data_IF_996906629117
#
_entry.id   IF_996906629117
#
_cell.length_a   1.000
_cell.length_b   1.000
_cell.length_c   1.000
_cell.angle_alpha   90.00
_cell.angle_beta   90.00
_cell.angle_gamma   90.00
#
_symmetry.space_group_name_H-M   'P 1'
#
loop_
_entity.id
_entity.type
_entity.pdbx_description
1 polymer ?
#
# COMPACT_ATOMS: atom_id res chain seq x y z
N UNK A 1 7.00 13.67 5.03
CA UNK A 1 7.52 14.97 6.05
C UNK A 1 8.22 14.90 6.72
N UNK A 2 9.47 13.52 6.18
CA UNK A 2 10.39 12.56 6.79
C UNK A 2 10.66 12.82 8.32
N UNK A 3 12.12 12.62 8.99
CA UNK A 3 12.40 12.71 10.22
C UNK A 3 11.72 13.78 11.17
N UNK A 4 11.18 14.82 10.65
CA UNK A 4 10.82 16.02 11.37
C UNK A 4 9.06 15.97 11.63
N UNK A 5 8.27 15.35 11.88
CA UNK A 5 7.01 15.46 11.91
C UNK A 5 6.25 16.12 13.10
N UNK A 6 4.99 16.99 12.88
CA UNK A 6 4.46 17.62 14.08
C UNK A 6 3.27 16.72 14.36
N UNK A 7 3.23 16.76 15.82
CA UNK A 7 2.45 15.82 16.47
C UNK A 7 0.80 16.19 15.81
N UNK A 8 0.64 16.93 15.70
CA UNK A 8 -1.10 17.82 14.92
C UNK A 8 -1.20 16.86 13.29
N UNK A 9 -0.38 16.85 12.33
CA UNK A 9 0.03 16.69 11.34
C UNK A 9 -0.19 14.74 11.55
N UNK A 10 0.90 14.13 13.02
CA UNK A 10 0.84 12.81 13.09
C UNK A 10 -0.57 12.24 13.82
N UNK A 11 -1.51 13.24 14.40
CA UNK A 11 -2.78 12.71 15.14
C UNK A 11 -3.49 13.17 14.00
N UNK A 12 -3.20 14.26 13.07
CA UNK A 12 -4.39 14.03 11.62
C UNK A 12 -4.58 12.47 10.85
N UNK A 13 -3.11 12.03 10.42
CA UNK A 13 -2.76 11.54 9.56
C UNK A 13 -3.30 9.93 10.13
N UNK A 14 -3.29 10.08 11.76
CA UNK A 14 -3.36 8.61 12.33
C UNK A 14 -5.06 8.52 12.40
N UNK A 15 -5.95 9.57 12.56
CA UNK A 15 -7.25 9.81 13.00
C UNK A 15 -8.13 9.53 11.09
N UNK A 16 -7.56 10.51 10.48
CA UNK A 16 -7.82 9.48 8.85
C UNK A 16 -7.70 8.51 8.68
N UNK A 17 -6.69 7.76 8.56
CA UNK A 17 -6.78 6.13 8.83
C UNK A 17 -7.44 5.36 9.49
N UNK A 18 -8.30 5.67 10.64
CA UNK A 18 -8.93 4.98 11.35
C UNK A 18 -10.32 5.70 11.61
N UNK A 19 -10.59 6.52 10.99
CA UNK A 19 -12.07 7.24 9.61
C UNK A 19 -11.98 6.24 8.82
N UNK A 20 -10.97 5.78 8.01
CA UNK A 20 -11.16 5.04 6.76
C UNK A 20 -11.34 3.52 7.71
N UNK A 21 -11.18 3.17 8.69
CA UNK A 21 -11.66 1.38 9.31
C UNK A 21 -10.32 0.95 9.10
N UNK A 22 -9.32 1.20 9.41
CA UNK A 22 -7.87 0.73 9.48
C UNK A 22 -7.92 0.88 11.01
N UNK A 23 -7.13 -0.28 11.21
CA UNK A 23 -7.22 -0.73 13.29
C UNK A 23 -5.38 -0.86 13.56
N UNK A 24 -4.61 -0.90 12.17
CA UNK A 24 -3.33 -0.81 12.49
C UNK A 24 -2.57 -0.49 11.31
N UNK A 25 -1.25 0.11 11.46
CA UNK A 25 -0.50 0.74 10.59
C UNK A 25 1.20 0.03 10.73
N UNK A 26 1.43 -0.18 9.57
CA UNK A 26 3.08 -0.66 9.59
C UNK A 26 3.96 0.46 9.26
N UNK A 27 4.77 0.35 9.78
CA UNK A 27 6.16 1.38 9.63
C UNK A 27 6.95 1.39 8.75
N UNK A 28 6.53 1.25 7.48
CA UNK A 28 7.53 1.05 6.03
C UNK A 28 8.39 1.73 5.86
N UNK A 29 9.66 1.71 5.72
CA UNK A 29 10.56 0.67 6.14
C UNK A 29 11.62 1.00 7.45
N UNK A 30 11.29 1.80 7.83
CA UNK A 30 12.13 2.88 9.13
C UNK A 30 11.03 2.99 10.42
N UNK A 31 12.19 3.32 11.34
CA UNK A 31 11.38 3.48 12.72
C UNK A 31 10.51 4.73 13.12
N UNK A 32 9.38 4.55 12.99
CA UNK A 32 8.27 5.97 13.32
C UNK A 32 8.63 6.80 14.17
N UNK A 33 8.56 8.08 14.41
CA UNK A 33 8.68 9.28 14.68
C UNK A 33 7.69 8.93 16.46
N UNK A 34 8.32 9.28 17.52
CA UNK A 34 7.68 9.66 18.60
C UNK A 34 5.98 10.16 18.40
N UNK A 35 6.26 11.26 17.73
CA UNK A 35 4.95 11.62 17.55
C UNK A 35 3.64 10.78 16.47
N UNK A 36 4.40 9.93 16.09
CA UNK A 36 3.54 8.79 15.12
C UNK A 36 2.62 8.06 16.50
N UNK A 37 3.95 7.16 17.27
CA UNK A 37 3.49 6.51 18.43
C UNK A 37 2.64 7.14 19.22
N UNK A 38 2.79 8.08 19.53
CA UNK A 38 2.27 8.96 20.71
C UNK A 38 0.44 9.16 20.02
N UNK A 39 0.48 9.29 18.52
CA UNK A 39 -0.78 9.86 18.08
C UNK A 39 -1.44 8.29 17.61
N UNK A 40 -0.84 7.04 17.72
CA UNK A 40 -1.27 5.64 17.40
C UNK A 40 -1.86 5.20 19.22
N UNK A 41 -1.04 5.63 20.26
CA UNK A 41 -1.38 5.48 21.83
C UNK A 41 -2.68 6.05 22.22
N UNK A 42 -2.62 7.57 21.84
CA UNK A 42 -4.01 8.22 21.90
C UNK A 42 -5.16 8.14 20.84
N UNK A 43 -5.36 7.67 19.84
CA UNK A 43 -6.50 7.24 18.77
C UNK A 43 -6.92 5.67 18.90
N UNK A 44 -5.81 4.98 19.65
CA UNK A 44 -6.18 3.79 19.22
C UNK A 44 -5.67 2.87 18.29
N UNK A 45 -4.55 3.04 17.61
CA UNK A 45 -4.15 2.07 16.53
C UNK A 45 -2.95 1.16 16.76
N UNK A 46 -3.01 0.33 16.18
CA UNK A 46 -1.98 -0.87 16.30
C UNK A 46 -0.89 -0.32 15.52
N UNK A 47 0.51 -0.44 15.52
CA UNK A 47 1.45 -0.81 15.06
C UNK A 47 2.82 -1.79 14.87
N UNK A 48 2.96 -2.33 13.74
CA UNK A 48 3.90 -3.25 13.29
C UNK A 48 5.21 -2.13 13.20
N UNK A 49 5.95 -2.02 14.34
CA UNK A 49 7.20 -0.80 13.77
C UNK A 49 8.11 -1.82 13.33
N UNK A 50 8.89 -1.49 12.44
CA UNK A 50 9.92 -1.69 11.66
C UNK A 50 11.22 -0.67 11.33
N UNK A 51 12.09 -2.15 11.42
CA UNK A 51 13.58 -1.92 10.93
C UNK A 51 14.20 -3.03 10.29
N UNK A 52 14.80 -2.75 9.01
CA UNK A 52 15.30 -2.32 8.40
C UNK A 52 14.53 -2.41 7.14
N UNK A 53 14.74 -1.12 6.21
CA UNK A 53 14.31 -1.25 4.84
C UNK A 53 15.30 -2.55 4.16
N UNK A 54 16.98 -2.69 4.81
CA UNK A 54 17.81 -3.47 3.67
C UNK A 54 18.82 -4.03 4.89
N UNK A 55 19.25 -5.04 4.72
CA UNK A 55 20.60 -5.18 5.24
C UNK A 55 21.73 -5.57 4.63
N UNK A 56 22.53 -6.52 4.46
CA UNK A 56 23.87 -6.27 3.94
C UNK A 56 23.84 -6.72 2.16
N UNK A 57 23.03 -7.16 1.52
CA UNK A 57 22.77 -7.25 0.47
C UNK A 57 22.57 -5.28 -0.37
N UNK A 58 22.72 -5.54 -1.73
CA UNK A 58 22.50 -4.17 -2.09
C UNK A 58 21.73 -3.66 -2.72
N UNK A 59 21.07 -2.12 -1.90
CA UNK A 59 19.53 -1.42 -2.58
C UNK A 59 19.75 -0.45 -3.04
N UNK A 60 21.29 0.34 -2.82
CA UNK A 60 21.59 1.43 -3.71
C UNK A 60 23.37 2.09 -3.10
N UNK A 61 23.75 2.43 -3.80
CA UNK A 61 25.30 3.05 -3.80
C UNK A 61 25.51 3.69 -2.04
N UNK A 62 24.35 4.38 -1.63
CA UNK A 62 24.07 5.10 -0.22
C UNK A 62 23.41 4.62 0.92
N UNK A 63 22.78 3.26 0.25
CA UNK A 63 21.90 2.92 1.60
C UNK A 63 22.35 2.09 2.49
N UNK A 64 21.76 1.90 3.71
CA UNK A 64 22.08 1.57 4.93
C UNK A 64 22.88 0.47 4.72
N UNK A 65 22.71 -0.40 3.65
CA UNK A 65 23.74 -2.05 3.18
C UNK A 65 25.44 -1.13 3.67
N UNK A 66 25.32 -0.33 3.95
CA UNK A 66 27.22 0.08 3.83
C UNK A 66 27.43 0.08 5.95
N UNK A 67 26.61 -0.02 6.23
CA UNK A 67 26.33 0.51 7.97
C UNK A 67 25.75 -0.76 8.55
N UNK A 68 24.86 -1.66 7.92
CA UNK A 68 24.20 -2.79 8.72
C UNK A 68 25.15 -3.99 9.50
N UNK A 69 26.14 -4.16 8.69
CA UNK A 69 27.12 -5.00 9.84
C UNK A 69 27.44 -4.57 10.82
N UNK A 70 28.23 -3.41 11.17
CA UNK A 70 28.45 -2.61 12.02
C UNK A 70 27.43 -2.19 13.10
N UNK A 71 26.23 -1.95 12.71
CA UNK A 71 25.66 -0.91 13.42
C UNK A 71 23.89 -1.23 13.74
N UNK A 72 23.46 -2.65 13.23
CA UNK A 72 22.02 -3.73 13.54
C UNK A 72 21.85 -3.29 14.49
N UNK A 73 22.61 -3.95 15.54
CA UNK A 73 22.44 -4.09 16.90
C UNK A 73 21.85 -3.17 17.69
N UNK A 74 23.02 -2.28 17.69
CA UNK A 74 22.25 -0.79 18.50
C UNK A 74 21.33 0.05 18.21
N UNK A 75 21.18 0.25 16.64
CA UNK A 75 19.95 0.43 15.74
C UNK A 75 18.51 0.01 16.35
N UNK A 76 18.92 -1.73 16.25
CA UNK A 76 17.30 -2.73 16.82
C UNK A 76 17.34 -2.31 17.70
N UNK A 77 17.94 -1.99 18.80
CA UNK A 77 18.13 -2.12 20.17
C UNK A 77 17.77 -0.55 20.46
N UNK A 78 18.01 0.58 19.80
CA UNK A 78 17.47 1.98 20.19
C UNK A 78 15.98 1.97 19.02
N UNK A 79 15.51 1.17 18.60
CA UNK A 79 13.87 1.29 17.84
C UNK A 79 13.28 0.60 19.50
N UNK A 80 13.45 -0.62 19.67
CA UNK A 80 13.03 -1.32 20.91
C UNK A 80 12.63 -0.65 21.98
N UNK A 81 13.87 0.18 22.22
CA UNK A 81 13.77 0.84 24.08
C UNK A 81 13.01 2.22 23.49
N UNK A 82 12.96 2.77 22.27
CA UNK A 82 11.91 3.59 21.84
C UNK A 82 10.62 3.29 22.16
N UNK A 83 10.63 1.78 21.60
CA UNK A 83 8.97 1.82 21.35
C UNK A 83 8.13 0.56 22.68
N UNK A 84 9.35 0.38 23.74
CA UNK A 84 8.52 -0.44 24.85
C UNK A 84 7.72 -0.02 25.51
N UNK A 85 7.47 1.34 25.79
CA UNK A 85 6.44 1.71 26.42
C UNK A 85 5.22 2.84 25.75
N UNK A 86 5.41 2.57 24.75
CA UNK A 86 4.15 2.41 23.51
C UNK A 86 3.05 1.18 23.61
N UNK A 87 2.09 1.68 24.31
CA UNK A 87 0.99 0.31 23.92
C UNK A 87 0.42 0.24 22.76
N UNK A 88 0.23 1.30 22.02
CA UNK A 88 0.28 0.55 20.47
C UNK A 88 0.93 0.13 19.87
N UNK A 89 2.24 -0.38 19.97
CA UNK A 89 3.10 -1.15 19.24
C UNK A 89 2.99 -2.73 19.73
N UNK A 90 2.46 -3.36 19.01
CA UNK A 90 2.04 -4.72 19.51
C UNK A 90 3.34 -5.49 18.28
N UNK A 91 4.12 -5.81 17.44
CA UNK A 91 4.49 -6.37 16.45
C UNK A 91 6.08 -5.34 16.09
N UNK A 92 7.15 -6.33 16.36
CA UNK A 92 8.43 -5.80 16.14
C UNK A 92 8.78 -6.42 14.68
N UNK A 93 8.90 -5.60 12.92
CA UNK A 93 9.64 -6.18 11.76
C UNK A 93 10.91 -5.85 11.75
N UNK A 94 11.84 -6.54 11.91
CA UNK A 94 13.01 -7.00 11.49
C UNK A 94 14.04 -6.59 10.16
N UNK A 95 12.96 -6.54 8.88
CA UNK A 95 13.39 -6.05 7.99
C UNK A 95 12.02 -6.05 6.80
N UNK A 96 12.72 -5.40 5.44
CA UNK A 96 11.47 -5.91 4.11
C UNK A 96 12.70 -6.41 3.17
N UNK A 97 11.29 -7.13 2.82
CA UNK A 97 12.40 -7.92 1.32
C UNK A 97 13.57 -8.19 1.13
N UNK A 98 14.47 -8.75 2.13
CA UNK A 98 15.40 -8.94 2.44
C UNK A 98 15.93 -10.05 1.87
N UNK A 99 16.35 -10.09 0.80
CA UNK A 99 16.57 -11.55 -0.51
C UNK A 99 17.57 -12.36 0.53
N UNK A 100 18.37 -11.86 1.19
CA UNK A 100 19.75 -12.80 1.76
C UNK A 100 19.39 -13.55 2.52
N UNK A 101 18.07 -13.53 3.27
CA UNK A 101 17.31 -14.73 4.25
C UNK A 101 16.81 -15.76 3.75
N UNK A 102 17.59 -16.19 2.13
CA UNK A 102 17.04 -17.49 1.70
C UNK A 102 18.52 -18.18 2.11
N UNK A 103 19.66 -17.07 2.21
CA UNK A 103 21.09 -18.03 2.77
C UNK A 103 21.33 -18.16 4.45
N UNK A 104 22.38 -19.19 4.62
CA UNK A 104 22.42 -19.51 5.85
C UNK A 104 23.07 -18.43 6.82
N UNK A 105 23.78 -17.78 6.29
CA UNK A 105 23.74 -16.10 6.71
C UNK A 105 23.20 -14.76 6.68
N UNK A 106 21.50 -14.83 6.06
CA UNK A 106 20.62 -14.29 6.59
C UNK A 106 19.87 -14.97 7.47
N UNK A 107 19.40 -15.83 7.56
CA UNK A 107 18.91 -16.96 8.26
C UNK A 107 19.80 -16.60 9.79
N UNK A 108 20.98 -16.30 10.12
CA UNK A 108 21.13 -16.86 11.14
C UNK A 108 21.47 -14.83 12.01
N UNK A 109 21.39 -14.04 10.80
CA UNK A 109 20.97 -12.66 11.20
C UNK A 109 19.96 -12.57 11.53
N UNK A 110 18.47 -13.15 11.01
CA UNK A 110 17.18 -13.10 11.44
C UNK A 110 16.81 -13.89 12.81
N UNK A 111 17.45 -14.71 13.12
CA UNK A 111 17.67 -15.66 14.59
C UNK A 111 18.11 -14.63 15.41
N UNK A 112 19.76 -13.89 14.67
CA UNK A 112 20.08 -13.16 15.90
C UNK A 112 19.15 -11.72 16.43
N UNK A 113 18.73 -11.56 15.51
CA UNK A 113 17.83 -9.63 15.39
C UNK A 113 16.38 -10.30 16.32
N UNK A 114 15.59 -11.64 15.86
CA UNK A 114 14.97 -12.04 17.03
C UNK A 114 15.17 -12.52 18.39
N UNK A 115 16.79 -13.15 18.57
CA UNK A 115 16.71 -13.40 19.97
C UNK A 115 17.14 -11.94 20.74
N UNK A 116 17.76 -10.58 19.74
CA UNK A 116 17.74 -9.50 20.86
C UNK A 116 16.58 -8.86 20.99
N UNK A 117 15.69 -8.93 20.19
CA UNK A 117 14.01 -8.31 20.50
C UNK A 117 13.64 -9.19 21.88
N UNK A 118 13.85 -10.07 21.67
CA UNK A 118 12.75 -11.06 23.00
C UNK A 118 14.07 -10.49 24.21
N UNK A 119 14.79 -10.41 24.03
CA UNK A 119 15.69 -9.60 25.06
C UNK A 119 15.52 -8.87 25.80
N UNK A 120 15.02 -8.05 24.73
CA UNK A 120 14.79 -6.54 25.03
C UNK A 120 13.46 -5.81 25.50
N UNK A 121 12.57 -6.90 24.93
CA UNK A 121 11.18 -7.19 25.27
C UNK A 121 10.28 -8.20 24.85
N UNK A 122 10.27 -9.43 26.09
CA UNK A 122 9.93 -10.70 25.44
C UNK A 122 8.37 -10.63 24.81
N UNK A 123 7.57 -9.29 25.53
CA UNK A 123 5.77 -9.15 25.63
C UNK A 123 5.08 -8.90 24.03
N UNK A 124 6.05 -8.66 22.85
CA UNK A 124 6.31 -8.83 21.48
C UNK A 124 6.83 -9.19 20.66
N UNK A 125 5.60 -10.26 19.32
CA UNK A 125 6.34 -11.12 18.75
C UNK A 125 6.93 -10.41 17.74
N UNK A 126 8.17 -11.24 16.92
CA UNK A 126 8.63 -10.77 15.98
C UNK A 126 8.63 -10.94 14.72
N UNK A 127 8.30 -10.31 13.55
CA UNK A 127 8.19 -10.47 12.18
C UNK A 127 9.37 -10.23 11.17
N UNK A 128 8.92 -10.47 10.16
CA UNK A 128 9.82 -9.78 8.76
C UNK A 128 8.81 -9.88 7.57
N UNK A 129 9.00 -8.50 6.77
CA UNK A 129 8.34 -8.72 5.22
C UNK A 129 8.70 -9.66 4.30
N UNK A 130 8.55 -10.68 4.21
CA UNK A 130 9.22 -11.85 3.20
C UNK A 130 8.81 -11.49 2.14
N UNK A 131 9.33 -10.87 0.51
CA UNK A 131 8.64 -11.18 -0.65
C UNK A 131 9.45 -12.64 -1.01
N UNK A 132 8.31 -13.35 -1.62
CA UNK A 132 8.69 -15.07 -1.37
C UNK A 132 9.46 -14.78 -3.24
N UNK A 133 9.17 -13.82 -3.88
CA UNK A 133 10.13 -14.10 -5.14
C UNK A 133 11.13 -13.48 -5.39
N UNK A 134 11.54 -12.79 -4.16
CA UNK A 134 13.06 -12.43 -4.33
C UNK A 134 13.70 -12.83 -3.55
N UNK A 135 12.99 -14.00 -2.96
CA UNK A 135 13.77 -14.97 -2.16
C UNK A 135 14.18 -16.12 -3.02
N UNK A 136 13.30 -16.32 -4.12
CA UNK A 136 13.50 -17.39 -5.12
C UNK A 136 14.41 -16.76 -6.28
N UNK A 137 15.03 -15.51 -6.49
CA UNK A 137 15.50 -15.41 -7.25
C UNK A 137 16.73 -15.39 -6.76
N UNK A 138 17.02 -14.71 -5.78
CA UNK A 138 18.33 -14.64 -4.64
C UNK A 138 18.69 -16.18 -4.84
N UNK A 139 18.41 -17.38 -4.16
CA UNK A 139 18.23 -18.45 -4.19
C UNK A 139 18.99 -19.17 -5.55
N UNK A 140 18.33 -18.82 -6.66
CA UNK A 140 18.80 -19.15 -7.99
C UNK A 140 20.17 -18.72 -8.55
N UNK A 141 20.78 -17.55 -7.49
CA UNK A 141 21.60 -16.64 -7.89
C UNK A 141 21.72 -15.39 -8.72
N UNK A 142 20.22 -14.95 -9.09
CA UNK A 142 20.04 -13.74 -9.58
C UNK A 142 19.26 -12.60 -9.22
N UNK A 143 19.08 -13.04 -7.65
CA UNK A 143 18.19 -11.55 -6.37
C UNK A 143 19.38 -10.23 -6.53
N UNK A 144 20.39 -11.06 -6.30
CA UNK A 144 21.66 -9.76 -5.56
C UNK A 144 21.76 -9.20 -6.96
N UNK A 145 22.31 -9.48 -7.76
CA UNK A 145 21.98 -8.48 -9.13
C UNK A 145 21.07 -8.05 -9.92
N UNK A 146 19.78 -8.39 -9.50
CA UNK A 146 18.46 -7.66 -9.74
C UNK A 146 18.05 -6.44 -9.09
N UNK A 147 19.25 -6.37 -7.86
CA UNK A 147 18.92 -4.78 -7.39
C UNK A 147 20.18 -3.87 -7.74
N UNK A 148 21.09 -4.67 -8.71
CA UNK A 148 21.94 -3.78 -9.38
C UNK A 148 23.25 -3.61 -8.81
N UNK A 149 23.60 -4.07 -7.98
CA UNK A 149 24.77 -4.76 -6.41
C UNK A 149 25.07 -5.58 -6.34
N UNK A 150 26.64 -5.64 -6.59
CA UNK A 150 27.73 -6.50 -6.20
C UNK A 150 27.90 -5.71 -5.15
N UNK A 151 27.98 -6.91 -4.14
CA UNK A 151 28.80 -6.61 -2.82
C UNK A 151 29.50 -5.34 -2.91
N UNK A 152 28.56 -4.09 -2.63
CA UNK A 152 29.98 -3.05 -2.31
C UNK A 152 30.37 -2.60 -0.68
N UNK A 153 31.65 -3.13 -0.56
CA UNK A 153 32.87 -2.46 0.68
C UNK A 153 32.28 -1.54 0.78
N UNK A 154 32.54 -0.83 2.15
CA UNK A 154 32.62 0.30 2.50
C UNK A 154 34.03 1.49 1.23
N UNK A 155 35.11 0.65 1.04
CA UNK A 155 36.32 1.28 0.12
C UNK A 155 35.71 1.30 -1.43
N UNK A 156 34.70 0.76 -2.17
CA UNK A 156 33.91 1.18 -3.13
C UNK A 156 33.42 2.23 -3.04
N UNK A 157 32.70 2.70 -2.57
CA UNK A 157 32.21 4.04 -1.91
C UNK A 157 33.20 5.68 -2.08
N UNK A 158 34.40 5.52 -2.30
CA UNK A 158 35.12 6.43 -2.10
C UNK A 158 35.52 6.83 -3.33
N UNK A 159 35.34 6.22 -4.29
CA UNK A 159 35.34 6.52 -5.59
C UNK A 159 34.14 7.12 -6.30
N UNK A 160 33.50 8.29 -6.39
CA UNK A 160 32.15 8.36 -7.26
C UNK A 160 31.72 8.09 -8.77
N UNK A 161 33.46 7.93 -9.24
CA UNK A 161 33.03 7.52 -10.88
C UNK A 161 32.77 5.98 -10.87
N UNK A 162 32.96 4.98 -9.79
CA UNK A 162 32.69 3.88 -9.69
C UNK A 162 31.59 3.67 -9.46
N UNK A 163 30.30 4.58 -9.30
CA UNK A 163 29.31 4.67 -8.53
C UNK A 163 28.16 5.14 -9.53
N UNK A 164 28.93 5.70 -10.94
CA UNK A 164 27.43 5.90 -11.92
C UNK A 164 27.01 4.63 -12.23
N UNK A 165 25.85 4.37 -11.75
CA UNK A 165 24.86 3.39 -12.09
C UNK A 165 24.94 3.38 -13.76
N UNK A 166 24.91 2.24 -14.29
CA UNK A 166 24.87 1.88 -15.29
C UNK A 166 23.20 1.85 -15.25
N UNK A 167 22.89 2.79 -16.06
CA UNK A 167 21.56 3.89 -16.17
C UNK A 167 20.63 2.40 -16.63
N UNK A 168 20.89 1.57 -16.83
CA UNK A 168 19.67 0.59 -17.51
C UNK A 168 19.12 -0.51 -16.68
N UNK A 169 20.12 -1.38 -15.39
CA UNK A 169 19.57 -2.27 -14.57
C UNK A 169 19.48 -1.66 -13.03
N UNK A 170 18.51 -0.87 -12.98
CA UNK A 170 18.02 -0.68 -11.26
C UNK A 170 16.79 -1.65 -11.20
N UNK A 171 16.88 -2.63 -10.02
CA UNK A 171 16.20 -3.57 -9.72
C UNK A 171 14.94 -3.87 -9.84
N UNK A 172 14.16 -2.35 -9.74
CA UNK A 172 12.94 -2.16 -9.59
C UNK A 172 12.56 -2.00 -11.30
N UNK A 173 13.31 -0.69 -12.21
CA UNK A 173 13.67 -1.30 -13.46
C UNK A 173 13.31 -2.57 -14.41
N UNK A 174 13.93 -3.62 -13.83
CA UNK A 174 14.47 -4.94 -14.15
C UNK A 174 12.90 -5.73 -13.95
N UNK A 175 12.30 -5.34 -13.20
CA UNK A 175 10.90 -5.93 -12.15
C UNK A 175 9.97 -5.52 -13.41
N UNK A 176 10.10 -4.03 -14.11
CA UNK A 176 9.15 -3.76 -14.80
C UNK A 176 9.55 -3.59 -16.24
N UNK A 177 10.55 -3.81 -16.85
CA UNK A 177 10.76 -4.50 -18.49
C UNK A 177 10.07 -6.28 -18.29
N UNK A 178 9.79 -6.42 -17.23
CA UNK A 178 9.58 -7.99 -17.33
C UNK A 178 7.79 -7.99 -17.07
N UNK A 179 7.26 -7.17 -16.87
CA UNK A 179 5.41 -6.98 -16.73
C UNK A 179 4.82 -7.43 -17.37
N UNK A 180 5.27 -7.39 -18.87
CA UNK A 180 3.97 -7.85 -19.99
C UNK A 180 4.05 -10.03 -20.17
N UNK A 181 5.41 -10.49 -19.77
CA UNK A 181 5.51 -11.64 -19.47
C UNK A 181 5.59 -11.50 -17.38
N UNK A 182 5.58 -10.97 -17.42
CA UNK A 182 5.87 -10.73 -15.24
C UNK A 182 4.61 -11.53 -15.03
N UNK A 183 3.32 -10.90 -15.46
CA UNK A 183 1.92 -11.78 -14.48
C UNK A 183 1.93 -13.16 -14.57
N UNK A 184 2.03 -13.65 -15.76
CA UNK A 184 2.31 -15.07 -16.00
C UNK A 184 3.60 -15.94 -15.27
N UNK A 185 4.35 -15.45 -15.23
CA UNK A 185 6.02 -15.56 -14.47
C UNK A 185 5.54 -15.47 -12.95
N UNK A 186 4.96 -14.30 -12.56
CA UNK A 186 4.75 -14.47 -10.92
C UNK A 186 3.80 -15.64 -10.41
N UNK A 187 2.53 -16.01 -11.29
CA UNK A 187 1.53 -16.79 -10.87
C UNK A 187 2.57 -18.22 -11.16
N UNK A 188 3.64 -18.26 -11.78
CA UNK A 188 4.42 -19.12 -11.67
C UNK A 188 5.33 -19.44 -10.93
N UNK A 189 5.70 -18.46 -9.79
CA UNK A 189 7.01 -18.43 -9.66
C UNK A 189 6.64 -18.28 -7.73
N UNK A 190 5.42 -18.03 -8.13
CA UNK A 190 4.83 -17.53 -6.22
C UNK A 190 4.03 -19.30 -5.96
N UNK A 191 4.38 -20.09 -6.97
CA UNK A 191 3.95 -21.71 -6.46
C UNK A 191 4.35 -21.95 -5.12
N UNK A 192 3.52 -22.35 -4.16
CA UNK A 192 3.93 -22.16 -2.95
C UNK A 192 4.98 -23.59 -2.51
N UNK A 193 4.99 -24.53 -3.92
CA UNK A 193 6.25 -25.59 -3.73
C UNK A 193 7.77 -24.96 -4.25
N UNK A 194 7.52 -23.80 -4.84
CA UNK A 194 8.83 -23.00 -5.43
C UNK A 194 9.34 -22.14 -4.13
N UNK A 195 8.23 -21.42 -3.27
CA UNK A 195 8.23 -20.49 -2.63
C UNK A 195 9.04 -20.93 -1.09
N UNK A 196 8.40 -22.29 -0.18
CA UNK A 196 9.02 -22.91 0.68
C UNK A 196 10.49 -22.67 0.65
N UNK A 197 11.13 -23.83 -0.23
CA UNK A 197 12.61 -23.63 0.06
C UNK A 197 13.37 -22.63 0.26
N UNK A 198 13.38 -21.71 -0.09
CA UNK A 198 13.81 -20.56 -0.51
C UNK A 198 13.58 -19.52 1.08
N UNK A 199 12.39 -20.05 1.78
CA UNK A 199 11.73 -18.84 2.69
C UNK A 199 11.91 -19.84 4.22
N UNK A 200 11.47 -21.30 4.69
CA UNK A 200 11.14 -22.16 5.17
C UNK A 200 12.23 -21.70 6.61
N UNK A 201 13.32 -21.20 6.38
CA UNK A 201 14.61 -21.20 7.27
C UNK A 201 14.10 -19.94 8.14
N UNK A 202 13.98 -18.81 7.01
CA UNK A 202 13.38 -17.17 7.99
C UNK A 202 12.35 -17.54 8.52
N UNK A 203 11.21 -18.44 7.90
CA UNK A 203 10.02 -17.99 8.48
C UNK A 203 10.36 -18.83 10.17
N UNK A 204 11.01 -19.66 9.94
CA UNK A 204 11.35 -21.01 11.13
C UNK A 204 11.96 -19.72 12.26
N UNK A 205 12.61 -18.72 12.39
CA UNK A 205 13.65 -18.04 13.16
C UNK A 205 12.38 -16.67 13.80
N UNK A 206 10.93 -16.96 13.20
CA UNK A 206 10.40 -15.48 13.40
C UNK A 206 9.14 -15.88 14.10
N UNK A 207 8.36 -15.62 14.63
CA UNK A 207 7.17 -15.43 15.74
C UNK A 207 5.75 -15.61 15.09
N UNK A 208 5.56 -14.64 13.94
CA UNK A 208 5.11 -14.65 12.99
C UNK A 208 5.08 -14.20 11.60
N UNK A 209 5.12 -15.55 10.85
CA UNK A 209 5.67 -14.89 9.30
C UNK A 209 4.89 -14.09 8.44
N UNK A 210 5.76 -13.34 8.05
CA UNK A 210 5.40 -11.67 7.68
C UNK A 210 5.64 -12.29 5.86
N UNK A 211 4.45 -11.62 5.18
CA UNK A 211 4.34 -12.03 3.77
C UNK A 211 4.02 -10.42 2.86
N UNK A 212 5.64 -10.38 2.13
CA UNK A 212 4.75 -9.29 0.99
C UNK A 212 4.55 -9.85 -0.06
N UNK A 213 3.35 -9.56 -0.71
CA UNK A 213 2.50 -10.16 -1.96
C UNK A 213 2.59 -11.61 -1.74
N UNK A 214 2.33 -12.42 -0.84
CA UNK A 214 2.41 -13.79 -0.77
C UNK A 214 0.96 -14.37 -0.93
N UNK A 215 0.25 -14.01 -0.85
CA UNK A 215 -1.01 -14.63 -0.28
C UNK A 215 -1.77 -15.76 -0.92
N UNK A 216 -0.84 -15.89 -2.63
CA UNK A 216 -1.40 -17.55 -2.97
C UNK A 216 -0.79 -18.59 -2.45
N UNK A 217 0.11 -18.33 -1.23
CA UNK A 217 0.74 -19.45 -0.52
C UNK A 217 0.55 -19.80 0.68
N UNK A 218 -0.50 -19.02 1.14
CA UNK A 218 -1.20 -19.22 2.84
C UNK A 218 -1.24 -20.21 3.22
N UNK A 219 -2.40 -20.70 2.34
CA UNK A 219 -3.05 -21.86 2.78
C UNK A 219 -2.63 -23.37 2.84
N UNK A 220 -1.30 -23.31 1.62
CA UNK A 220 -0.28 -24.33 1.15
C UNK A 220 0.73 -24.28 2.13
N UNK A 221 1.20 -23.00 2.68
CA UNK A 221 1.81 -23.17 3.84
C UNK A 221 1.61 -23.19 5.32
N UNK A 222 0.33 -22.94 5.21
CA UNK A 222 -0.15 -23.68 6.66
C UNK A 222 -0.78 -25.05 6.87
N UNK A 223 -0.92 -25.79 5.63
CA UNK A 223 -0.54 -27.24 5.38
C UNK A 223 0.26 -27.68 5.60
N UNK A 224 1.52 -27.07 5.49
CA UNK A 224 2.96 -27.92 5.64
C UNK A 224 3.43 -27.56 7.08
N UNK A 225 2.87 -26.31 7.46
CA UNK A 225 3.27 -25.81 8.78
C UNK A 225 2.04 -25.24 9.81
N UNK A 226 1.45 -25.95 10.36
CA UNK A 226 0.05 -25.71 11.11
C UNK A 226 0.06 -25.19 11.91
N UNK A 227 0.94 -24.92 13.00
CA UNK A 227 1.41 -23.96 13.82
C UNK A 227 2.00 -22.44 13.07
N UNK A 228 2.11 -22.43 12.26
CA UNK A 228 2.67 -20.99 11.67
C UNK A 228 1.50 -19.87 11.41
N UNK A 229 1.66 -19.15 12.50
CA UNK A 229 0.87 -17.95 12.71
C UNK A 229 1.40 -16.88 11.06
N UNK A 230 0.62 -16.55 10.16
CA UNK A 230 0.52 -15.60 9.26
C UNK A 230 0.16 -14.13 9.40
N UNK A 231 1.07 -13.34 8.78
CA UNK A 231 0.20 -11.88 8.17
C UNK A 231 0.65 -10.86 7.18
N UNK A 232 0.18 -10.56 6.43
CA UNK A 232 0.26 -9.99 5.02
C UNK A 232 0.86 -8.62 5.77
N UNK A 233 2.26 -8.61 5.37
CA UNK A 233 3.19 -7.42 5.49
C UNK A 233 3.05 -6.22 4.77
N UNK A 234 2.85 -7.10 3.53
CA UNK A 234 2.47 -5.92 2.18
C UNK A 234 1.62 -6.17 1.06
N UNK A 235 0.42 -5.99 0.69
CA UNK A 235 -0.48 -6.25 -0.46
C UNK A 235 -1.24 -5.54 -0.96
N UNK A 236 -1.23 -5.90 -2.16
CA UNK A 236 -1.63 -4.23 -3.04
C UNK A 236 -3.29 -4.25 -2.79
N UNK A 237 -3.73 -3.34 -3.29
CA UNK A 237 -5.54 -3.27 -3.20
C UNK A 237 -6.24 -4.65 -4.33
N UNK A 238 -5.71 -4.50 -5.61
CA UNK A 238 -5.99 -6.16 -6.24
C UNK A 238 -6.80 -7.09 -5.19
N UNK A 239 -8.60 -7.56 -5.56
CA UNK A 239 -8.66 -8.74 -4.70
C UNK A 239 -8.66 -8.18 -3.70
N UNK A 240 -9.03 -7.43 -3.13
CA UNK A 240 -9.77 -6.77 -1.55
C UNK A 240 -10.83 -7.80 -1.05
N UNK A 241 -11.61 -7.90 -1.32
CA UNK A 241 -12.57 -8.66 -1.22
C UNK A 241 -12.28 -10.38 -0.34
N UNK A 242 -11.50 -10.51 -1.37
CA UNK A 242 -11.27 -12.22 -1.24
C UNK A 242 -10.62 -12.45 -0.12
N UNK A 243 -9.40 -11.46 -0.23
CA UNK A 243 -8.06 -10.90 1.10
C UNK A 243 -9.33 -10.93 2.48
N UNK A 244 -9.92 -10.10 2.36
CA UNK A 244 -10.36 -9.83 3.52
C UNK A 244 -11.25 -11.02 4.38
N UNK A 245 -12.24 -11.74 3.25
CA UNK A 245 -12.80 -12.98 4.19
C UNK A 245 -11.76 -13.80 4.02
N UNK A 246 -10.33 -14.20 3.55
CA UNK A 246 -9.33 -14.34 3.92
C UNK A 246 -9.21 -14.28 5.71
N UNK A 247 -8.52 -13.44 5.60
CA UNK A 247 -8.29 -12.54 6.90
C UNK A 247 -9.20 -12.71 8.12
N UNK A 248 -10.69 -12.67 7.79
CA UNK A 248 -11.86 -12.88 8.65
C UNK A 248 -12.12 -14.45 9.31
N UNK A 249 -11.32 -15.16 7.43
CA UNK A 249 -12.31 -16.78 8.42
C UNK A 249 -11.01 -17.26 8.43
N UNK A 250 -9.84 -17.38 8.21
CA UNK A 250 -8.43 -18.12 8.95
C UNK A 250 -7.86 -17.92 9.66
N UNK A 251 -8.12 -18.73 11.15
CA UNK A 251 -7.76 -17.79 12.25
C UNK A 251 -6.04 -17.80 12.35
N UNK A 252 -5.34 -18.12 11.42
CA UNK A 252 -3.96 -18.21 11.41
C UNK A 252 -3.38 -16.92 10.84
N UNK A 253 -4.47 -16.53 10.10
CA UNK A 253 -4.20 -14.95 9.06
C UNK A 253 -4.76 -13.74 10.32
N UNK A 254 -3.68 -13.02 10.61
CA UNK A 254 -3.75 -12.06 11.84
C UNK A 254 -4.37 -10.80 11.27
N UNK A 255 -3.73 -10.86 10.32
CA UNK A 255 -3.97 -9.27 9.76
C UNK A 255 -3.28 -8.93 8.29
N UNK A 256 -3.57 -7.78 7.39
CA UNK A 256 -3.00 -7.39 6.16
C UNK A 256 -3.02 -5.89 5.92
N UNK A 257 -1.85 -6.00 5.91
CA UNK A 257 -1.50 -4.48 5.68
C UNK A 257 -1.18 -4.09 4.27
N UNK A 258 -1.82 -2.61 3.98
CA UNK A 258 -2.22 -2.66 2.52
C UNK A 258 -1.02 -1.12 2.00
N UNK A 259 -0.56 -1.76 0.77
CA UNK A 259 0.73 -0.73 0.28
C UNK A 259 -0.16 0.06 -0.81
N UNK A 260 -0.35 1.21 -0.62
CA UNK A 260 0.03 2.05 0.88
C UNK A 260 -1.10 3.24 1.26
N UNK A 261 -1.40 3.01 2.70
CA UNK A 261 -2.36 3.73 3.35
C UNK A 261 -2.67 5.29 2.92
N UNK A 262 -1.38 5.83 2.59
CA UNK A 262 -0.71 6.86 2.98
C UNK A 262 0.38 7.34 1.52
N UNK A 263 -0.21 8.18 0.64
CA UNK A 263 0.78 8.59 -0.51
C UNK A 263 2.38 9.54 -0.05
N UNK A 264 3.26 8.77 -0.81
CA UNK A 264 4.91 9.24 -0.52
C UNK A 264 5.33 9.88 -1.34
N UNK A 265 6.43 10.20 -1.03
CA UNK A 265 7.27 10.98 -2.66
C UNK A 265 8.64 10.07 -2.27
N UNK A 266 8.45 9.35 -3.97
CA UNK A 266 9.28 8.71 -4.39
C UNK A 266 8.85 7.82 -5.52
N UNK A 267 9.74 6.81 -5.76
CA UNK A 267 9.19 5.93 -6.71
C UNK A 267 8.27 6.26 -7.51
N UNK A 268 8.41 7.31 -8.06
CA UNK A 268 7.35 8.03 -9.09
C UNK A 268 6.89 7.26 -10.50
N UNK A 269 5.13 7.33 -9.96
CA UNK A 269 4.01 6.95 -10.59
C UNK A 269 4.16 5.22 -10.57
N UNK A 270 4.83 4.42 -9.83
CA UNK A 270 4.98 3.14 -9.51
C UNK A 270 3.45 2.53 -9.65
N UNK A 271 2.16 3.47 -8.75
CA UNK A 271 0.93 3.37 -8.93
C UNK A 271 0.21 3.27 -9.97
N UNK A 272 1.09 4.65 -11.23
CA UNK A 272 0.08 5.40 -11.71
C UNK A 272 -0.35 4.72 -13.03
N UNK A 273 -1.87 4.70 -13.31
CA UNK A 273 -2.30 4.00 -14.59
C UNK A 273 -1.74 4.64 -15.95
N UNK A 274 -1.17 3.49 -16.45
CA UNK A 274 -1.16 3.89 -18.22
C UNK A 274 -2.05 4.08 -19.23
N UNK A 275 -1.91 4.44 -19.96
CA UNK A 275 -3.65 4.46 -21.39
C UNK A 275 -2.23 4.29 -22.62
N UNK A 276 -2.81 3.14 -23.37
CA UNK A 276 -2.66 3.25 -24.60
C UNK A 276 -0.53 2.41 -24.62
N UNK A 277 0.12 2.79 -24.16
CA UNK A 277 1.21 2.26 -23.95
C UNK A 277 1.46 1.84 -22.52
N UNK A 278 2.39 0.98 -22.27
CA UNK A 278 2.66 0.23 -21.12
C UNK A 278 4.40 1.10 -21.15
N UNK A 279 4.25 2.66 -20.20
CA UNK A 279 5.67 3.18 -20.08
C UNK A 279 7.09 2.09 -19.29
N UNK A 280 5.76 1.41 -18.62
CA UNK A 280 6.75 -0.15 -17.81
C UNK A 280 7.96 0.71 -16.77
N UNK A 281 8.19 1.77 -16.68
CA UNK A 281 8.96 2.63 -15.88
C UNK A 281 8.60 3.24 -14.49
N UNK A 282 9.15 2.70 -13.41
CA UNK A 282 8.85 2.68 -11.81
C UNK A 282 9.56 4.66 -11.57
N UNK A 283 10.21 4.49 -12.21
CA UNK A 283 10.58 6.16 -11.86
C UNK A 283 9.63 7.11 -13.28
N UNK A 284 8.83 7.22 -13.44
CA UNK A 284 8.25 8.70 -14.50
C UNK A 284 8.39 9.49 -14.57
N UNK A 285 8.94 10.88 -15.30
CA UNK A 285 9.13 11.29 -15.21
C UNK A 285 8.39 12.95 -14.98
N UNK A 286 9.14 13.58 -14.13
CA UNK A 286 8.26 15.19 -13.93
C UNK A 286 6.87 15.31 -14.71
N UNK A 287 5.65 15.77 -14.86
CA UNK A 287 5.77 16.03 -13.25
C UNK A 287 4.97 14.94 -11.98
N UNK A 288 4.78 13.75 -12.65
CA UNK A 288 5.12 12.45 -11.43
C UNK A 288 6.37 12.77 -10.55
N UNK A 289 5.91 13.25 -9.07
CA UNK A 289 6.80 13.10 -8.14
C UNK A 289 6.29 12.38 -6.74
N UNK A 290 5.36 11.40 -6.74
CA UNK A 290 4.52 10.58 -5.89
C UNK A 290 4.97 9.08 -6.03
N UNK A 291 4.67 8.20 -5.79
CA UNK A 291 4.26 7.03 -5.95
C UNK A 291 2.86 6.74 -6.77
N UNK A 292 2.00 7.33 -6.27
CA UNK A 292 0.57 6.89 -7.25
C UNK A 292 -0.45 6.27 -6.16
N UNK A 293 0.48 5.17 -5.08
CA UNK A 293 -0.33 4.14 -4.79
C UNK A 293 -0.82 4.19 -3.46
N UNK A 294 -1.17 5.75 -2.86
CA UNK A 294 -1.75 6.03 -1.51
C UNK A 294 -3.14 5.75 -2.06
N UNK A 295 -4.32 5.37 -0.96
CA UNK A 295 -5.17 5.75 -0.49
C UNK A 295 -5.69 6.94 -0.08
N UNK A 296 -4.67 7.45 0.65
CA UNK A 296 -4.99 8.93 1.25
C UNK A 296 -3.72 9.69 -0.01
N UNK A 297 -3.73 11.20 -0.34
CA UNK A 297 -2.93 11.57 -1.11
C UNK A 297 -1.73 12.54 -0.21
N UNK A 298 -0.97 12.91 -0.28
CA UNK A 298 -0.09 13.84 0.28
C UNK A 298 -0.33 14.76 1.43
N UNK A 299 -1.67 15.31 1.35
CA UNK A 299 -2.89 16.29 2.18
C UNK A 299 -3.70 15.46 2.99
N UNK A 300 -4.34 14.20 2.40
CA UNK A 300 -4.90 13.28 3.41
C UNK A 300 -6.13 13.55 2.67
N UNK A 301 -6.48 13.51 0.99
CA UNK A 301 -7.91 13.25 0.42
C UNK A 301 -7.59 11.73 0.47
N UNK A 302 -9.03 11.57 0.30
CA UNK A 302 -9.34 10.07 -0.05
C UNK A 302 -9.41 9.57 -1.29
N UNK A 303 -8.69 8.50 -1.44
CA UNK A 303 -9.06 7.93 -3.53
C UNK A 303 -10.03 7.31 -3.16
N UNK A 304 -10.81 6.51 -4.66
CA UNK A 304 -11.58 5.74 -4.90
C UNK A 304 -11.43 4.72 -4.02
N UNK A 305 -10.36 4.05 -4.28
CA UNK A 305 -10.14 2.58 -3.52
C UNK A 305 -10.23 2.16 -2.49
N UNK A 306 -10.69 3.21 -1.19
CA UNK A 306 -10.33 3.65 -0.16
C UNK A 306 -11.89 3.29 0.23
N UNK A 307 -12.83 4.26 -0.37
CA UNK A 307 -14.19 4.09 -0.20
C UNK A 307 -14.44 2.57 -0.65
N UNK A 308 -14.40 1.92 -1.62
CA UNK A 308 -14.06 0.23 -1.51
C UNK A 308 -13.46 -0.31 -0.91
N UNK A 309 -12.54 -0.32 -0.08
CA UNK A 309 -11.75 -0.61 1.28
C UNK A 309 -12.90 -0.53 2.10
N UNK A 310 -13.47 0.23 2.28
CA UNK A 310 -14.50 0.90 3.75
C UNK A 310 -15.70 0.11 3.69
N UNK A 311 -16.04 -0.04 2.07
CA UNK A 311 -17.32 -1.05 1.79
C UNK A 311 -16.89 -2.84 2.54
N UNK A 312 -15.91 -3.32 1.87
CA UNK A 312 -15.49 -4.21 1.97
C UNK A 312 -15.16 -5.22 3.22
N UNK A 313 -14.82 -4.04 4.00
CA UNK A 313 -14.33 -3.95 5.65
C UNK A 313 -15.88 -4.00 6.34
N UNK A 314 -16.90 -3.21 5.80
CA UNK A 314 -18.45 -3.00 6.30
C UNK A 314 -18.14 -1.55 7.43
N UNK A 315 -17.38 -0.64 7.10
CA UNK A 315 -16.81 0.16 8.01
C UNK A 315 -18.15 1.40 7.04
N UNK A 316 -18.39 1.62 5.58
CA UNK A 316 -19.00 2.43 5.09
C UNK A 316 -20.25 1.17 4.63
N UNK A 317 -21.77 2.01 4.72
CA UNK A 317 -23.11 1.37 4.54
C UNK A 317 -23.35 1.68 3.44
N UNK A 318 -23.01 2.72 2.57
CA UNK A 318 -23.51 3.71 1.42
C UNK A 318 -22.70 3.03 0.08
N UNK A 319 -23.51 3.06 -1.19
CA UNK A 319 -22.46 2.88 -2.55
C UNK A 319 -21.75 4.51 -2.17
N UNK A 320 -20.53 4.02 -3.19
CA UNK A 320 -19.72 5.46 -3.91
C UNK A 320 -19.85 5.21 -4.87
N UNK A 321 -19.79 6.37 -5.43
CA UNK A 321 -19.69 6.90 -6.92
C UNK A 321 -18.15 7.54 -7.65
N UNK A 322 -17.24 6.79 -8.43
CA UNK A 322 -16.50 7.39 -9.26
C UNK A 322 -16.03 7.38 -10.59
N UNK A 323 -15.74 8.44 -11.47
CA UNK A 323 -15.71 8.61 -12.62
C UNK A 323 -14.32 8.52 -13.42
N UNK A 324 -14.39 7.44 -14.26
CA UNK A 324 -12.92 7.69 -15.09
C UNK A 324 -12.98 9.27 -16.15
N UNK A 325 -11.95 9.84 -16.10
CA UNK A 325 -11.86 10.99 -17.05
C UNK A 325 -12.18 10.72 -18.52
N UNK A 326 -13.10 11.18 -18.56
CA UNK A 326 -13.89 10.81 -20.35
C UNK A 326 -12.96 11.55 -21.35
N UNK A 327 -11.67 12.26 -20.78
CA UNK A 327 -10.49 11.93 -21.93
C UNK A 327 -9.83 11.17 -22.31
N UNK A 328 -10.00 10.09 -21.84
CA UNK A 328 -9.30 8.57 -21.62
C UNK A 328 -10.78 7.66 -22.40
N UNK A 329 -11.94 8.29 -22.92
CA UNK A 329 -12.91 7.60 -23.08
C UNK A 329 -12.69 6.21 -24.13
N UNK A 330 -11.35 6.34 -25.07
CA UNK A 330 -11.11 5.77 -26.57
C UNK A 330 -9.56 4.98 -26.37
N UNK A 331 -9.03 5.22 -25.25
CA UNK A 331 -7.77 4.74 -24.73
C UNK A 331 -7.95 2.99 -24.29
N UNK A 332 -6.83 2.36 -24.05
CA UNK A 332 -7.07 1.45 -23.59
C UNK A 332 -6.10 1.24 -22.02
N UNK A 333 -6.92 1.52 -21.43
CA UNK A 333 -6.38 1.31 -19.76
C UNK A 333 -5.46 0.19 -19.49
N UNK A 334 -4.43 0.67 -19.09
CA UNK A 334 -3.13 -0.02 -18.31
C UNK A 334 -2.77 -0.14 -17.05
N UNK A 335 -3.61 -1.09 -16.32
CA UNK A 335 -3.35 -0.85 -14.66
C UNK A 335 -2.00 -1.27 -14.10
N UNK A 336 -1.98 -0.26 -13.16
CA UNK A 336 -0.69 -0.25 -12.34
C UNK A 336 -0.30 -1.21 -11.75
N UNK A 337 0.73 -1.25 -11.35
CA UNK A 337 0.86 -2.52 -9.71
C UNK A 337 -0.09 -2.31 -8.74
N UNK A 338 -0.18 -1.46 -8.48
CA UNK A 338 -1.07 -1.10 -6.88
C UNK A 338 -2.69 -0.52 -6.94
N UNK A 339 -2.70 0.02 -8.48
CA UNK A 339 -4.32 0.36 -8.64
C UNK A 339 -4.68 -0.26 -10.07
N UNK A 340 -6.04 -0.28 -9.59
CA UNK A 340 -7.02 -1.00 -10.87
C UNK A 340 -7.22 0.14 -11.45
N UNK A 341 -7.86 1.30 -10.84
CA UNK A 341 -8.62 2.11 -11.73
C UNK A 341 -8.05 3.68 -11.18
N UNK A 342 -8.63 4.71 -11.89
CA UNK A 342 -7.89 6.29 -11.98
C UNK A 342 -9.23 6.79 -11.54
N UNK A 343 -10.35 6.18 -11.25
CA UNK A 343 -11.41 6.75 -11.34
C UNK A 343 -11.38 7.53 -10.26
N UNK A 344 -11.61 9.26 -10.33
CA UNK A 344 -12.51 10.04 -9.67
C UNK A 344 -13.64 10.50 -8.80
N UNK A 345 -13.84 11.10 -7.76
CA UNK A 345 -15.17 11.72 -7.19
C UNK A 345 -15.45 12.52 -7.96
N UNK A 346 -15.92 12.67 -9.03
CA UNK A 346 -16.31 14.26 -10.04
C UNK A 346 -17.13 13.54 -11.15
N UNK A 347 -17.80 14.79 -11.57
CA UNK A 347 -19.19 14.71 -12.38
C UNK A 347 -18.96 15.94 -12.90
N UNK A 348 -17.63 16.54 -13.52
CA UNK A 348 -17.43 17.71 -13.63
C UNK A 348 -16.65 18.01 -14.95
N UNK A 349 -16.81 17.77 -16.57
CA UNK A 349 -15.88 17.34 -17.48
C UNK A 349 -16.25 18.53 -18.51
N UNK A 350 -16.09 19.68 -18.31
CA UNK A 350 -16.31 20.52 -19.34
C UNK A 350 -15.79 20.38 -20.96
N UNK A 351 -16.35 20.37 -21.91
CA UNK A 351 -15.77 19.63 -23.09
C UNK A 351 -15.59 18.45 -23.50
N UNK A 352 -16.43 17.58 -22.60
CA UNK A 352 -16.44 16.71 -23.19
C UNK A 352 -17.96 16.01 -23.04
N UNK A 353 -19.15 17.02 -23.13
CA UNK A 353 -20.19 16.26 -23.36
C UNK A 353 -20.42 15.59 -24.32
N UNK A 354 -21.69 14.68 -24.25
CA UNK A 354 -21.43 13.81 -24.82
C UNK A 354 -20.49 12.46 -25.06
N UNK A 355 -19.49 12.70 -24.61
CA UNK A 355 -18.24 11.49 -24.78
C UNK A 355 -19.04 10.29 -23.61
N UNK A 356 -19.26 9.07 -23.93
CA UNK A 356 -19.05 7.83 -22.95
C UNK A 356 -17.72 7.83 -22.31
N UNK A 357 -18.19 7.70 -20.82
CA UNK A 357 -17.06 7.46 -20.03
C UNK A 357 -17.65 6.57 -18.74
N UNK A 358 -16.70 5.77 -18.77
CA UNK A 358 -16.72 4.84 -17.24
C UNK A 358 -16.96 5.21 -15.93
N UNK A 359 -18.80 5.20 -15.10
CA UNK A 359 -19.01 5.46 -14.10
C UNK A 359 -18.98 3.71 -13.05
N UNK A 360 -18.10 3.90 -12.36
CA UNK A 360 -17.92 2.74 -11.48
C UNK A 360 -18.68 2.79 -9.83
N UNK A 361 -19.47 2.04 -9.64
CA UNK A 361 -20.05 2.25 -8.26
C UNK A 361 -19.84 0.86 -7.71
N UNK A 362 -19.11 1.10 -6.81
CA UNK A 362 -18.65 0.29 -5.16
C UNK A 362 -20.15 0.22 -4.49
N UNK A 363 -20.38 -0.78 -4.07
CA UNK A 363 -21.88 -0.84 -2.71
C UNK A 363 -21.72 -2.13 -1.82
N UNK A 364 -22.31 -2.15 -1.03
CA UNK A 364 -22.80 -3.20 0.18
C UNK A 364 -23.67 -4.10 -0.49
N UNK A 365 -24.27 -3.19 -1.29
CA UNK A 365 -25.56 -4.20 -1.97
C UNK A 365 -25.84 -5.18 -2.70
N UNK A 366 -26.63 -5.75 -3.50
CA UNK A 366 -26.67 -6.87 -4.09
C UNK A 366 -26.72 -6.00 -6.16
N UNK A 367 -27.38 -5.15 -5.95
CA UNK A 367 -27.37 -4.71 -7.37
C UNK A 367 -27.72 -3.11 -7.19
N UNK A 368 -27.30 -2.11 -8.12
CA UNK A 368 -27.54 -0.99 -7.95
C UNK A 368 -28.15 -0.24 -9.64
N UNK A 369 -28.70 1.44 -9.37
CA UNK A 369 -29.35 1.27 -10.05
C UNK A 369 -28.50 2.59 -10.23
N UNK A 370 -28.11 3.49 -11.97
CA UNK A 370 -27.60 4.12 -11.98
C UNK A 370 -28.17 5.43 -12.82
N UNK A 371 -28.77 7.09 -12.23
CA UNK A 371 -29.75 7.50 -13.21
C UNK A 371 -28.60 8.77 -13.46
N UNK A 372 -28.98 9.46 -14.13
CA UNK A 372 -28.66 10.40 -14.98
C UNK A 372 -29.59 11.53 -15.08
N UNK A 373 -29.39 12.71 -14.27
CA UNK A 373 -30.43 13.63 -14.53
C UNK A 373 -31.83 13.64 -14.23
N UNK A 374 -31.71 12.52 -13.76
CA UNK A 374 -33.54 11.93 -12.82
C UNK A 374 -34.05 10.25 -14.13
N UNK A 375 -32.72 10.36 -15.00
CA UNK A 375 -33.32 9.24 -15.81
C UNK A 375 -32.39 7.86 -15.63
N UNK A 376 -33.30 6.96 -15.59
CA UNK A 376 -32.12 5.28 -15.11
C UNK A 376 -31.92 5.51 -15.99
N UNK A 377 -30.17 4.63 -16.28
CA UNK A 377 -29.42 4.24 -16.70
C UNK A 377 -29.10 2.66 -17.09
N UNK A 378 -30.17 2.11 -16.44
CA UNK A 378 -30.34 0.97 -15.75
C UNK A 378 -29.72 0.43 -14.18
N UNK A 379 -29.97 -1.15 -14.22
CA UNK A 379 -29.98 -1.61 -13.10
C UNK A 379 -28.62 -2.97 -12.78
N UNK A 380 -27.63 -3.11 -12.20
CA UNK A 380 -26.36 -3.98 -12.42
C UNK A 380 -26.49 -4.37 -11.18
N UNK A 381 -26.28 -5.65 -11.51
CA UNK A 381 -25.69 -6.85 -10.09
C UNK A 381 -24.55 -6.27 -10.30
N UNK A 382 -23.82 -6.28 -8.80
CA UNK A 382 -22.21 -6.29 -8.46
C UNK A 382 -21.21 -7.56 -8.94
N UNK A 383 -20.29 -6.98 -9.31
CA UNK A 383 -18.82 -8.33 -9.49
C UNK A 383 -18.25 -8.00 -8.65
N UNK A 384 -18.07 -8.77 -7.48
CA UNK A 384 -17.53 -8.95 -6.55
C UNK A 384 -18.06 -7.49 -5.77
N UNK A 385 -17.50 -6.43 -5.91
CA UNK A 385 -17.56 -5.28 -4.65
C UNK A 385 -18.38 -4.34 -5.69
N UNK A 386 -18.37 -4.37 -7.19
CA UNK A 386 -19.13 -2.85 -7.78
C UNK A 386 -19.51 -3.40 -8.94
N UNK A 387 -20.20 -2.34 -10.07
CA UNK A 387 -20.71 -2.33 -11.07
C UNK A 387 -19.97 -1.08 -11.73
N UNK A 388 -19.85 -1.65 -12.90
CA UNK A 388 -19.22 -0.46 -14.37
C UNK A 388 -20.18 -0.08 -15.17
N UNK A 389 -20.50 1.38 -15.47
CA UNK A 389 -21.88 1.88 -16.35
C UNK A 389 -20.61 2.80 -17.49
N UNK A 390 -21.06 2.41 -18.56
CA UNK A 390 -20.94 3.56 -19.83
C UNK A 390 -22.05 4.43 -19.98
N UNK A 391 -21.56 5.67 -19.55
CA UNK A 391 -22.63 6.37 -19.52
C UNK A 391 -22.23 8.18 -20.36
N UNK A 392 -22.84 8.64 -21.42
CA UNK A 392 -22.85 10.03 -22.04
C UNK A 392 -22.37 10.71 -20.89
N UNK A 393 -21.19 11.44 -20.61
CA UNK A 393 -21.37 12.87 -19.69
C UNK A 393 -21.77 13.82 -20.38
N UNK A 394 -23.01 14.27 -19.59
CA UNK A 394 -23.97 14.96 -19.09
C UNK A 394 -24.03 15.77 -18.36
N UNK A 395 -23.92 17.74 -18.09
CA UNK A 395 -23.61 18.12 -16.49
C UNK A 395 -25.07 17.91 -15.94
N UNK A 396 -24.85 18.19 -14.71
CA UNK A 396 -26.26 17.79 -13.89
C UNK A 396 -26.03 16.46 -12.42
N UNK A 397 -26.62 15.97 -12.36
CA UNK A 397 -26.97 14.81 -11.40
C UNK A 397 -26.12 13.32 -11.95
N UNK A 398 -25.42 13.00 -11.32
CA UNK A 398 -25.27 11.35 -11.50
C UNK A 398 -25.72 10.80 -10.09
N UNK A 399 -26.14 9.99 -9.84
CA UNK A 399 -27.13 9.89 -8.71
C UNK A 399 -27.24 7.82 -8.87
N UNK A 400 -26.52 6.85 -7.68
CA UNK A 400 -27.33 5.90 -7.92
C UNK A 400 -27.82 5.23 -6.56
N UNK A 401 -28.59 4.48 -6.27
CA UNK A 401 -29.53 3.27 -5.44
C UNK A 401 -29.03 2.42 -5.30
N UNK A 402 -28.70 2.05 -4.36
CA UNK A 402 -28.23 0.85 -3.85
C UNK A 402 -29.17 -0.26 -3.09
N UNK A 403 -29.62 -1.65 -3.80
CA UNK A 403 -30.56 -2.41 -3.65
C UNK A 403 -30.20 -3.43 -2.66
N UNK A 404 -30.72 -4.37 -1.56
CA UNK A 404 -30.51 -5.30 -1.05
C UNK A 404 -30.69 -6.49 -2.12
N UNK A 405 -30.81 -8.18 -1.29
CA UNK A 405 -31.09 -8.75 -2.16
C UNK A 405 -32.71 -8.99 -2.05
N UNK A 406 -33.67 -8.15 -1.22
CA UNK A 406 -35.47 -8.47 -1.25
C UNK A 406 -35.74 -7.05 -2.41
N UNK A 407 -34.48 -6.02 -2.76
CA UNK A 407 -34.68 -5.15 -3.59
C UNK A 407 -35.19 -4.00 -2.73
N UNK A 408 -35.08 -3.58 -1.46
CA UNK A 408 -35.16 -2.71 -0.63
C UNK A 408 -33.91 -1.77 -0.85
N UNK A 409 -34.04 -0.06 -0.87
CA UNK A 409 -32.93 0.37 -1.05
C UNK A 409 -32.51 0.68 0.70
N UNK A 410 -30.75 0.08 0.21
CA UNK A 410 -29.89 0.51 1.85
C UNK A 410 -29.12 1.90 1.26
N UNK A 411 -29.13 2.48 0.19
CA UNK A 411 -28.67 3.90 0.50
C UNK A 411 -28.57 3.90 -0.76
N UNK A 412 -27.58 5.81 -0.87
CA UNK A 412 -27.77 6.31 -2.04
C UNK A 412 -25.78 7.34 -2.09
N UNK A 413 -25.90 7.53 -2.99
CA UNK A 413 -24.78 8.33 -3.26
C UNK A 413 -24.61 9.15 -4.52
N UNK A 414 -24.57 10.60 -4.71
CA UNK A 414 -24.44 11.31 -6.02
C UNK A 414 -23.16 12.41 -6.15
N UNK A 415 -22.86 12.95 -7.48
CA UNK A 415 -22.38 13.79 -7.93
C UNK A 415 -22.85 14.72 -9.10
N UNK A 416 -22.63 15.85 -8.61
CA UNK A 416 -23.14 17.30 -9.06
C UNK A 416 -21.97 17.60 -10.04
N UNK A 417 -22.30 18.08 -11.34
CA UNK A 417 -21.81 19.28 -11.82
C UNK A 417 -21.36 20.41 -11.18
N UNK A 418 -19.90 20.86 -11.29
CA UNK A 418 -19.95 22.49 -10.61
C UNK A 418 -20.40 23.49 -11.44
N UNK A 419 -21.15 24.41 -11.15
CA UNK A 419 -21.86 25.46 -11.80
C UNK A 419 -20.96 26.83 -11.97
N UNK A 420 -20.70 27.31 -12.81
CA UNK A 420 -19.78 28.65 -13.59
C UNK A 420 -19.60 29.42 -12.51
N UNK A 421 -20.34 29.21 -11.24
CA UNK A 421 -19.96 30.19 -9.98
C UNK A 421 -18.68 29.67 -9.03
N UNK A 422 -17.72 30.22 -8.79
CA UNK A 422 -16.50 29.71 -8.32
C UNK A 422 -16.66 30.48 -7.10
N UNK A 423 -16.31 29.69 -5.96
CA UNK A 423 -16.48 30.32 -4.86
C UNK A 423 -15.51 29.65 -4.10
N UNK A 424 -14.35 30.63 -3.42
CA UNK A 424 -13.37 29.72 -2.30
C UNK A 424 -14.16 29.88 -0.81
N UNK A 425 -13.85 28.57 -0.64
CA UNK A 425 -14.20 28.38 0.58
C UNK A 425 -13.34 28.10 2.07
N UNK A 426 -12.81 28.90 2.77
CA UNK A 426 -11.68 28.56 3.66
C UNK A 426 -12.37 27.97 5.19
N UNK A 427 -12.13 26.86 5.63
CA UNK A 427 -12.24 25.92 6.96
C UNK A 427 -10.91 25.61 7.69
N UNK A 428 -11.21 25.69 8.53
CA UNK A 428 -9.90 26.11 9.30
C UNK A 428 -10.38 24.84 10.48
N UNK A 429 -9.50 23.55 10.72
CA UNK A 429 -9.87 22.57 11.28
C UNK A 429 -9.95 22.71 13.00
N UNK A 430 -9.19 23.81 13.24
CA UNK A 430 -8.95 24.54 14.65
C UNK A 430 -9.05 26.21 14.40
N UNK A 431 -9.57 27.01 15.37
CA UNK A 431 -10.13 28.29 15.18
C UNK A 431 -8.59 28.60 16.19
N UNK A 432 -7.74 28.20 16.94
CA UNK A 432 -6.76 29.11 17.39
C UNK A 432 -5.50 27.90 17.61
N UNK A 433 -4.42 28.29 17.23
CA UNK A 433 -3.06 27.31 17.02
C UNK A 433 -2.34 27.76 18.19
N UNK A 434 -1.54 26.99 18.79
CA UNK A 434 0.08 27.19 19.68
C UNK A 434 0.80 27.93 18.72
N UNK A 435 1.60 28.29 19.24
CA UNK A 435 2.91 28.73 18.88
C UNK A 435 3.71 27.60 18.85
N UNK A 436 3.96 27.50 17.52
CA UNK A 436 5.11 26.42 16.93
C UNK A 436 4.05 25.08 16.59
N UNK A 437 2.94 24.91 16.62
CA UNK A 437 1.68 24.37 16.04
C UNK A 437 2.32 24.20 14.61
N UNK A 438 1.83 22.98 14.08
CA UNK A 438 1.54 22.92 12.58
C UNK A 438 0.17 23.34 12.25
N UNK A 439 0.51 24.05 11.06
CA UNK A 439 -0.93 24.76 10.03
C UNK A 439 -1.19 23.90 9.04
N UNK A 440 -2.04 22.99 8.88
CA UNK A 440 -1.96 22.34 7.60
C UNK A 440 -3.16 22.43 7.06
N UNK A 441 -2.56 23.02 5.42
CA UNK A 441 -3.76 23.52 4.31
C UNK A 441 -4.41 22.29 3.34
N UNK A 442 -5.29 22.34 3.46
CA UNK A 442 -5.99 21.72 1.99
C UNK A 442 -6.92 22.69 1.60
N UNK A 443 -6.72 22.58 -0.01
CA UNK A 443 -8.00 23.25 -0.80
C UNK A 443 -8.63 22.70 -1.57
N UNK A 444 -10.13 22.38 -1.50
CA UNK A 444 -10.52 22.18 -2.47
C UNK A 444 -10.90 23.13 -3.36
N UNK A 445 -10.60 23.02 -4.86
CA UNK A 445 -11.59 23.99 -5.76
C UNK A 445 -12.68 23.17 -6.09
N UNK A 446 -13.68 23.40 -5.80
CA UNK A 446 -14.73 22.73 -6.81
C UNK A 446 -14.85 23.78 -7.58
#
# INVERSE_FOLDING_TARGET
LGAAEYKEAALRRIRRLKEGGFNAIRGAHDPRSREVLEACDEIGMYVMEESFDVWYGSAGVYGYTLYFREEWEKDLELMIRKCFNHPSVIMYSIGNEISETCTEEGIRYGHEMTQLCHKLDDSRPVTLGVNLMLNILAAQGKGMDAYGGSVMNKADVVDPKACEPDSDQNGSVLVNNMVADFADYMKNVNKPENTDGPTKGIFGELDIAGYNYGEASYEKHHEWYSDRIMVGTETNLMNMKERIEMVRNQPYIIGDFIWTGWEYLGECGVGVIDYNENTGNYNKPYPCIVAGCGLYDLIGHRDTLEYDLMIAWGVRDKPHIAVSHPKHAQDEMIPGLYRSTDAIDSWSFEGYEGIETCVRVASPGKEVELFLNGKSMGVKLLEDLYAEYLVPYEAGILEVVAYDENRNEIGRDRLVSASNETVISVRTEKETMDVGGCLLYTSDAA
#
